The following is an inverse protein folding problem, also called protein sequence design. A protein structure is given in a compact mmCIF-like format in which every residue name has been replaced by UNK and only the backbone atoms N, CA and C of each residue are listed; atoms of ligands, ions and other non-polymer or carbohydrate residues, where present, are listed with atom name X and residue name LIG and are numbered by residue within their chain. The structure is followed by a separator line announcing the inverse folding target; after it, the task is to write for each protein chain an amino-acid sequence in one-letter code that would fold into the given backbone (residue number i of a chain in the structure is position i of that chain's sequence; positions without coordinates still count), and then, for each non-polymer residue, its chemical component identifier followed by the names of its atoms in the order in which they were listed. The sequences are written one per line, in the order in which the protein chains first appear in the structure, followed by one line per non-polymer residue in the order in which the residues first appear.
data_IF_597642428349
#
_entry.id   IF_597642428349
#
_cell.length_a   1.000
_cell.length_b   1.000
_cell.length_c   1.000
_cell.angle_alpha   90.00
_cell.angle_beta   90.00
_cell.angle_gamma   90.00
#
_symmetry.space_group_name_H-M   'P 1'
#
loop_
_entity.id
_entity.type
_entity.pdbx_description
1 polymer ?
#
# COMPACT_ATOMS: atom_id res chain seq x y z
N UNK A 1 11.99 -26.06 -5.98
CA UNK A 1 11.37 -26.18 -5.43
C UNK A 1 10.50 -24.95 -4.41
N UNK A 2 11.32 -24.04 -4.53
CA UNK A 2 10.27 -22.87 -3.97
C UNK A 2 9.25 -22.27 -5.21
N UNK A 3 9.76 -21.80 -6.40
CA UNK A 3 9.05 -21.49 -7.32
C UNK A 3 7.99 -22.55 -7.78
N UNK A 4 8.02 -23.70 -7.29
CA UNK A 4 6.62 -24.69 -7.72
C UNK A 4 5.54 -24.45 -6.69
N UNK A 5 5.84 -23.85 -5.19
CA UNK A 5 4.76 -23.56 -4.76
C UNK A 5 3.88 -22.13 -5.14
N UNK A 6 4.36 -21.27 -6.05
CA UNK A 6 3.65 -19.90 -6.37
C UNK A 6 3.57 -20.53 -7.60
N UNK A 7 3.95 -21.56 -8.66
CA UNK A 7 3.61 -21.63 -10.06
C UNK A 7 1.99 -22.77 -9.80
N UNK A 8 1.58 -23.15 -9.35
CA UNK A 8 0.67 -24.08 -9.07
C UNK A 8 -0.64 -22.81 -9.05
N UNK A 9 -0.42 -21.94 -7.60
CA UNK A 9 -1.87 -20.68 -7.50
C UNK A 9 -1.93 -19.93 -8.63
N UNK A 10 -0.78 -19.72 -9.65
CA UNK A 10 -0.99 -18.51 -10.56
C UNK A 10 -0.97 -19.62 -12.06
N UNK A 11 -0.70 -20.49 -12.39
CA UNK A 11 -1.21 -21.65 -13.16
C UNK A 11 -2.78 -22.12 -13.19
N UNK A 12 -2.88 -22.30 -12.57
CA UNK A 12 -3.97 -23.42 -12.16
C UNK A 12 -5.42 -22.48 -11.45
N UNK A 13 -5.19 -21.69 -10.60
CA UNK A 13 -6.15 -20.74 -10.00
C UNK A 13 -6.07 -19.01 -10.55
N UNK A 14 -5.12 -18.92 -11.71
CA UNK A 14 -4.85 -17.88 -12.16
C UNK A 14 -5.37 -16.58 -11.12
N UNK A 15 -3.94 -16.49 -10.19
CA UNK A 15 -3.54 -16.00 -8.91
C UNK A 15 -3.10 -14.86 -9.43
N UNK A 16 -3.59 -13.49 -9.64
CA UNK A 16 -3.08 -12.08 -9.77
C UNK A 16 -2.36 -11.51 -9.03
N UNK A 17 -2.35 -11.93 -8.23
CA UNK A 17 -1.57 -11.14 -6.97
C UNK A 17 -0.50 -12.06 -6.42
N UNK A 18 1.16 -11.39 -6.40
CA UNK A 18 1.95 -12.25 -5.42
C UNK A 18 2.76 -10.83 -4.79
N UNK A 19 3.17 -11.41 -3.82
CA UNK A 19 4.58 -10.90 -2.60
C UNK A 19 5.58 -10.66 -2.66
N UNK A 20 6.86 -9.83 -3.25
CA UNK A 20 8.24 -10.55 -3.18
C UNK A 20 8.50 -10.39 -1.61
N UNK A 21 9.65 -10.93 -1.55
CA UNK A 21 10.53 -11.67 -0.29
C UNK A 21 11.19 -10.57 -0.29
N UNK A 22 11.40 -10.03 1.88
CA UNK A 22 12.07 -9.65 1.84
C UNK A 22 13.75 -9.20 1.73
N UNK A 23 13.77 -10.79 1.77
CA UNK A 23 15.43 -11.61 1.63
C UNK A 23 15.75 -10.97 0.31
N UNK A 24 17.47 -10.79 0.22
CA UNK A 24 17.56 -11.19 -1.23
C UNK A 24 17.83 -13.13 -1.56
N UNK A 25 17.61 -13.43 -3.09
CA UNK A 25 18.44 -14.34 -3.41
C UNK A 25 19.70 -14.25 -4.06
N UNK A 26 20.35 -14.65 -3.93
CA UNK A 26 22.12 -14.74 -3.94
C UNK A 26 22.29 -13.36 -3.64
N UNK A 27 23.02 -12.35 -4.60
CA UNK A 27 23.07 -10.93 -4.19
C UNK A 27 21.95 -9.70 -4.37
N UNK A 28 21.23 -10.14 -5.23
CA UNK A 28 20.14 -9.57 -5.43
C UNK A 28 18.85 -8.99 -4.60
N UNK A 29 18.07 -8.44 -4.39
CA UNK A 29 16.29 -8.27 -3.06
C UNK A 29 15.58 -8.82 -4.61
N UNK A 30 14.70 -9.60 -3.81
CA UNK A 30 14.02 -10.50 -4.50
C UNK A 30 12.87 -9.40 -5.22
N UNK A 31 12.47 -8.69 -4.49
CA UNK A 31 11.90 -7.15 -5.23
C UNK A 31 12.35 -6.40 -6.42
N UNK A 32 13.74 -6.74 -6.53
CA UNK A 32 14.08 -5.92 -8.17
C UNK A 32 15.16 -7.21 -8.61
N UNK A 33 14.55 -8.12 -8.67
CA UNK A 33 15.06 -9.68 -9.62
C UNK A 33 14.32 -9.45 -10.97
N UNK A 34 14.74 -9.14 -11.97
CA UNK A 34 14.02 -9.21 -12.91
C UNK A 34 13.85 -10.39 -13.42
N UNK A 35 14.72 -11.60 -13.55
CA UNK A 35 14.60 -12.79 -13.81
C UNK A 35 13.86 -13.49 -13.57
N UNK A 36 13.31 -13.04 -11.98
CA UNK A 36 12.29 -13.76 -11.01
C UNK A 36 10.97 -12.63 -11.45
N UNK A 37 10.84 -11.72 -12.06
CA UNK A 37 10.12 -11.00 -11.67
C UNK A 37 9.11 -10.81 -12.86
N UNK A 38 10.21 -10.66 -14.27
CA UNK A 38 9.76 -10.64 -15.60
C UNK A 38 9.83 -11.56 -16.07
N UNK A 39 11.07 -12.67 -16.29
CA UNK A 39 11.31 -13.55 -17.27
C UNK A 39 10.08 -15.04 -16.05
N UNK A 40 10.71 -15.79 -15.33
CA UNK A 40 9.69 -16.15 -14.52
C UNK A 40 8.59 -15.48 -14.40
N UNK A 41 8.11 -14.74 -13.77
CA UNK A 41 6.82 -14.71 -13.64
C UNK A 41 5.79 -14.23 -14.32
N UNK A 42 6.30 -13.11 -15.28
CA UNK A 42 5.54 -13.08 -16.19
C UNK A 42 5.49 -13.91 -17.41
N UNK A 43 6.63 -14.03 -17.92
CA UNK A 43 7.22 -15.11 -19.25
C UNK A 43 6.71 -16.45 -19.16
N UNK A 44 7.28 -17.12 -17.90
CA UNK A 44 7.25 -18.70 -17.49
C UNK A 44 5.99 -19.01 -17.47
N UNK A 45 5.19 -18.45 -16.10
CA UNK A 45 4.58 -18.54 -14.88
C UNK A 45 2.80 -17.74 -15.86
N UNK A 46 3.55 -16.90 -16.76
CA UNK A 46 2.25 -15.75 -17.36
C UNK A 46 1.51 -15.19 -16.60
N UNK A 47 2.02 -14.61 -15.47
CA UNK A 47 1.16 -13.97 -13.98
C UNK A 47 0.37 -12.91 -15.20
N UNK A 48 -0.18 -12.31 -15.30
CA UNK A 48 -0.86 -10.84 -15.83
C UNK A 48 -1.25 -9.92 -14.67
N UNK A 49 -1.25 -10.44 -13.31
CA UNK A 49 -1.86 -9.18 -12.29
C UNK A 49 -0.40 -8.46 -11.96
N UNK A 50 -0.38 -7.74 -10.37
CA UNK A 50 0.36 -7.04 -9.89
C UNK A 50 1.42 -7.99 -8.87
N UNK A 51 2.42 -7.53 -8.81
CA UNK A 51 3.54 -7.65 -7.98
C UNK A 51 3.70 -6.48 -6.61
N UNK A 52 4.04 -6.96 -5.10
CA UNK A 52 3.72 -6.07 -4.46
C UNK A 52 4.82 -6.18 -3.42
N UNK A 53 6.12 -5.75 -3.03
CA UNK A 53 6.78 -5.59 -2.18
C UNK A 53 6.03 -6.50 -0.67
N UNK A 54 7.51 -6.67 -0.21
CA UNK A 54 7.09 -7.20 1.41
C UNK A 54 7.59 -5.44 2.53
N UNK A 55 6.98 -5.41 3.57
CA UNK A 55 7.23 -3.91 3.93
C UNK A 55 8.88 -3.62 3.12
N UNK A 56 8.49 -2.19 2.62
CA UNK A 56 9.94 -1.35 2.22
C UNK A 56 10.59 -0.52 3.29
N UNK A 57 11.92 -1.17 3.54
CA UNK A 57 12.74 -0.92 4.99
C UNK A 57 13.90 0.66 4.58
N UNK A 58 13.68 0.59 3.16
CA UNK A 58 14.59 2.33 2.65
C UNK A 58 16.44 1.70 2.28
N UNK A 59 16.73 0.70 3.31
CA UNK A 59 18.27 0.76 2.74
C UNK A 59 18.74 -0.02 1.87
N UNK A 60 18.20 -1.60 1.52
CA UNK A 60 19.00 -1.66 -0.02
C UNK A 60 17.12 -2.03 -0.73
N UNK A 61 16.16 -1.89 -0.38
CA UNK A 61 15.07 -1.57 -1.38
C UNK A 61 14.75 -0.56 -2.20
N UNK A 62 15.52 -0.10 -3.54
CA UNK A 62 15.68 0.83 -4.49
C UNK A 62 14.49 0.56 -4.91
N UNK A 63 13.57 1.72 -4.96
CA UNK A 63 12.20 1.78 -5.74
C UNK A 63 12.11 1.68 -7.10
N UNK A 64 12.96 2.52 -7.53
CA UNK A 64 13.31 2.48 -8.76
C UNK A 64 13.76 1.08 -9.52
N UNK A 65 15.01 0.39 -8.68
CA UNK A 65 15.18 -1.11 -9.26
C UNK A 65 13.65 -2.15 -9.51
N UNK A 66 13.13 -2.05 -8.32
CA UNK A 66 12.09 -2.61 -8.42
C UNK A 66 10.98 -2.36 -9.02
N UNK A 67 10.24 -1.28 -9.84
CA UNK A 67 9.41 -0.80 -10.46
C UNK A 67 10.35 -1.80 -11.99
N UNK A 68 11.50 -1.25 -12.76
CA UNK A 68 12.13 -1.53 -13.36
C UNK A 68 12.36 -3.34 -13.70
N UNK A 69 12.73 -3.72 -12.46
CA UNK A 69 12.90 -5.20 -12.35
C UNK A 69 11.26 -5.78 -12.79
N UNK A 70 10.12 -5.39 -12.90
CA UNK A 70 8.64 -5.69 -12.37
C UNK A 70 7.98 -5.96 -11.45
N UNK A 71 8.24 -5.59 -10.24
CA UNK A 71 7.80 -5.60 -9.44
C UNK A 71 6.61 -3.73 -10.11
N UNK A 72 5.78 -4.25 -8.64
CA UNK A 72 3.95 -3.16 -9.62
C UNK A 72 3.86 -2.14 -8.36
N UNK A 73 4.35 -2.49 -6.85
CA UNK A 73 3.44 -1.77 -5.42
C UNK A 73 4.80 -2.05 -4.73
N UNK A 74 5.51 -0.64 -4.18
CA UNK A 74 6.02 -0.76 -3.16
C UNK A 74 5.11 -0.82 -1.74
N UNK A 75 4.91 -1.50 -1.04
CA UNK A 75 4.47 -1.48 0.50
C UNK A 75 5.26 -0.49 1.36
N UNK A 76 4.86 0.68 1.61
CA UNK A 76 5.28 1.63 2.51
C UNK A 76 4.36 1.64 3.56
N UNK A 77 5.16 2.28 5.14
CA UNK A 77 4.54 2.37 5.97
C UNK A 77 3.66 3.72 5.98
N UNK A 78 3.03 3.91 6.76
CA UNK A 78 2.14 5.10 6.53
C UNK A 78 3.02 6.24 6.97
N UNK A 79 3.17 7.19 5.93
CA UNK A 79 3.80 8.15 6.43
C UNK A 79 5.41 8.40 5.49
N UNK A 80 6.11 7.20 4.90
CA UNK A 80 6.76 6.83 4.21
C UNK A 80 6.49 7.89 2.62
N UNK A 81 7.89 8.68 2.29
CA UNK A 81 7.80 9.34 0.90
C UNK A 81 8.12 8.30 -0.59
N UNK A 82 7.15 8.61 -1.33
CA UNK A 82 7.06 7.84 -2.36
C UNK A 82 7.63 8.44 -3.48
N UNK A 83 8.03 10.06 -3.11
CA UNK A 83 8.11 11.27 -4.30
C UNK A 83 9.23 10.83 -4.67
N UNK A 84 10.40 10.04 -4.70
CA UNK A 84 11.37 9.20 -5.77
C UNK A 84 10.46 9.13 -6.88
N UNK A 85 9.55 8.38 -7.47
CA UNK A 85 8.87 7.74 -8.31
C UNK A 85 8.55 8.85 -9.10
N UNK A 86 7.38 9.60 -8.07
CA UNK A 86 7.14 10.79 -8.97
C UNK A 86 7.53 11.53 -9.46
N UNK A 87 8.97 11.80 -9.34
CA UNK A 87 10.46 12.57 -10.10
C UNK A 87 10.31 11.76 -11.45
N UNK A 88 9.72 10.90 -11.56
CA UNK A 88 9.68 9.79 -12.70
C UNK A 88 8.50 9.43 -13.91
N UNK A 89 7.89 10.70 -13.26
CA UNK A 89 6.01 10.61 -13.71
C UNK A 89 6.11 11.64 -14.76
N UNK A 90 5.06 12.11 -15.58
CA UNK A 90 5.25 13.09 -16.40
C UNK A 90 5.47 14.55 -16.11
N UNK A 91 5.07 15.03 -15.09
CA UNK A 91 5.40 16.16 -14.90
C UNK A 91 6.92 16.34 -13.59
N UNK A 92 7.26 14.97 -13.60
CA UNK A 92 8.70 14.56 -13.18
C UNK A 92 10.16 15.62 -12.97
N UNK A 93 11.14 15.86 -12.35
CA UNK A 93 11.85 15.96 -12.75
C UNK A 93 13.28 15.50 -13.50
N UNK A 94 12.84 14.26 -13.23
CA UNK A 94 14.04 13.16 -13.31
C UNK A 94 13.13 12.36 -15.43
N UNK A 95 13.76 12.91 -16.16
CA UNK A 95 13.44 12.26 -17.59
C UNK A 95 14.15 11.10 -17.69
N UNK A 96 13.52 10.13 -17.15
CA UNK A 96 14.09 8.60 -17.90
C UNK A 96 12.93 7.84 -18.25
N UNK A 97 13.29 7.16 -19.66
CA UNK A 97 11.97 6.42 -20.54
C UNK A 97 12.12 5.15 -20.07
N UNK A 98 12.96 4.70 -19.52
CA UNK A 98 12.72 3.46 -19.04
C UNK A 98 12.10 3.05 -17.84
N UNK A 99 12.45 4.12 -17.13
CA UNK A 99 11.48 4.17 -15.35
C UNK A 99 10.18 4.49 -15.79
N UNK A 100 9.60 5.34 -16.77
CA UNK A 100 8.68 5.54 -17.19
C UNK A 100 7.62 4.72 -17.64
N UNK A 101 8.33 3.96 -18.52
CA UNK A 101 7.52 3.04 -19.38
C UNK A 101 6.98 1.72 -18.10
N UNK A 102 8.11 1.50 -17.50
CA UNK A 102 8.03 0.71 -16.65
C UNK A 102 7.06 0.91 -15.48
N UNK A 103 7.06 2.19 -14.82
CA UNK A 103 5.78 2.85 -13.80
C UNK A 103 4.19 2.66 -14.92
N UNK A 104 4.41 2.90 -16.31
CA UNK A 104 3.40 2.72 -16.86
C UNK A 104 2.26 1.14 -17.17
N UNK A 105 3.66 0.24 -17.33
CA UNK A 105 3.27 -1.14 -16.92
C UNK A 105 3.45 -1.61 -15.63
N UNK A 106 3.28 -1.05 -14.94
CA UNK A 106 3.05 -1.44 -13.23
C UNK A 106 1.51 -0.79 -13.35
N UNK A 107 1.44 0.46 -13.54
CA UNK A 107 -0.46 1.18 -13.86
C UNK A 107 -0.88 0.15 -14.16
N UNK A 108 -0.55 -0.26 -15.70
CA UNK A 108 -1.54 -1.35 -16.01
C UNK A 108 -1.81 -2.97 -15.77
N UNK A 109 -1.05 -3.25 -15.16
CA UNK A 109 -0.92 -4.98 -14.41
C UNK A 109 -1.95 -4.48 -12.96
N UNK A 110 -1.73 -3.39 -12.34
CA UNK A 110 -2.53 -3.34 -11.05
C UNK A 110 -4.33 -2.46 -11.63
N UNK A 111 -4.19 -1.96 -12.27
CA UNK A 111 -5.77 -1.76 -13.15
C UNK A 111 -6.55 -2.76 -13.58
N UNK A 112 -5.41 -3.41 -14.62
CA UNK A 112 -5.99 -5.21 -15.01
C UNK A 112 -6.47 -5.67 -13.60
N UNK A 113 -5.68 -6.03 -13.02
CA UNK A 113 -6.05 -7.24 -11.67
C UNK A 113 -7.54 -5.86 -10.80
N UNK A 114 -7.77 -4.87 -10.97
CA UNK A 114 -8.82 -4.27 -10.29
C UNK A 114 -10.18 -4.10 -10.97
N UNK A 115 -9.62 -4.25 -12.47
CA UNK A 115 -11.12 -4.51 -13.16
C UNK A 115 -11.68 -5.91 -13.45
N UNK A 116 -11.04 -7.00 -13.40
CA UNK A 116 -11.00 -8.12 -13.46
C UNK A 116 -11.55 -8.72 -11.75
N UNK A 117 -11.34 -8.28 -10.70
CA UNK A 117 -11.71 -8.13 -9.44
C UNK A 117 -13.18 -8.25 -9.10
N UNK A 118 -13.61 -8.55 -8.58
CA UNK A 118 -14.67 -8.88 -7.57
C UNK A 118 -15.19 -7.53 -7.07
N UNK A 119 -14.53 -6.61 -6.72
CA UNK A 119 -14.52 -5.54 -6.38
C UNK A 119 -15.39 -4.52 -7.14
N UNK A 120 -14.96 -5.02 -8.68
CA UNK A 120 -15.84 -4.22 -9.98
C UNK A 120 -17.26 -4.61 -10.34
N UNK A 121 -17.35 -5.35 -9.22
CA UNK A 121 -18.85 -6.40 -9.66
C UNK A 121 -20.19 -5.35 -9.20
N UNK A 122 -20.65 -4.91 -10.65
CA UNK A 122 -21.98 -4.06 -10.23
C UNK A 122 -21.69 -2.43 -10.52
N UNK A 123 -20.12 -2.32 -10.68
CA UNK A 123 -19.50 -1.34 -11.18
C UNK A 123 -20.07 -0.50 -12.20
N UNK A 124 -20.30 0.58 -12.78
CA UNK A 124 -20.34 1.19 -14.16
C UNK A 124 -20.28 2.93 -13.95
N UNK A 125 -20.08 3.15 -15.69
CA UNK A 125 -19.80 4.54 -15.23
C UNK A 125 -20.81 5.53 -14.84
N UNK A 126 -22.06 4.86 -14.21
CA UNK A 126 -23.11 5.12 -13.53
C UNK A 126 -22.58 5.23 -12.28
N UNK A 127 -21.94 4.59 -11.85
CA UNK A 127 -21.88 4.28 -10.46
C UNK A 127 -21.74 5.74 -9.49
N UNK A 128 -22.49 6.05 -8.84
CA UNK A 128 -21.96 6.87 -7.86
C UNK A 128 -21.53 6.54 -6.63
N UNK A 129 -20.21 6.64 -6.04
CA UNK A 129 -19.81 6.49 -5.00
C UNK A 129 -20.08 7.41 -3.96
N UNK A 130 -21.15 7.34 -3.03
CA UNK A 130 -21.09 8.18 -2.00
C UNK A 130 -20.88 7.42 -0.75
N UNK A 131 -20.07 7.99 -0.20
CA UNK A 131 -19.30 8.20 1.55
C UNK A 131 -20.47 8.33 2.35
N UNK A 132 -20.87 7.56 2.94
CA UNK A 132 -21.71 7.59 4.05
C UNK A 132 -21.19 7.24 5.51
N UNK A 133 -21.01 7.88 6.41
CA UNK A 133 -20.67 7.37 7.79
C UNK A 133 -21.31 6.70 8.35
N UNK A 134 -21.06 4.77 8.67
CA UNK A 134 -21.69 4.38 9.27
C UNK A 134 -21.78 3.87 10.65
N UNK A 135 -23.15 3.58 10.59
CA UNK A 135 -23.94 4.31 12.62
C UNK A 135 -22.58 3.97 13.60
N UNK A 136 -21.84 3.00 13.34
CA UNK A 136 -20.61 2.88 14.77
C UNK A 136 -19.42 3.59 14.42
N UNK A 137 -19.14 3.96 12.99
CA UNK A 137 -18.33 5.29 12.86
C UNK A 137 -18.79 6.71 13.70
N UNK A 138 -20.41 6.72 13.49
CA UNK A 138 -21.20 8.03 13.92
C UNK A 138 -21.31 7.21 15.68
N UNK A 139 -21.50 6.58 16.10
CA UNK A 139 -21.34 6.02 17.55
C UNK A 139 -19.95 6.42 17.99
N UNK A 140 -19.07 5.22 17.57
CA UNK A 140 -17.34 6.07 18.04
C UNK A 140 -17.15 7.58 17.79
N UNK A 141 -17.31 8.27 17.21
CA UNK A 141 -17.04 9.58 17.18
C UNK A 141 -18.25 10.68 18.59
N UNK A 142 -19.60 9.98 18.33
CA UNK A 142 -19.88 10.80 19.51
C UNK A 142 -19.29 10.24 21.32
N UNK A 143 -18.94 8.97 21.08
CA UNK A 143 -18.39 8.41 22.13
C UNK A 143 -17.30 9.35 22.87
N UNK A 144 -16.13 9.41 21.69
CA UNK A 144 -15.21 10.03 22.18
C UNK A 144 -15.36 11.42 21.95
N UNK A 145 -15.81 12.54 21.87
CA UNK A 145 -16.37 13.80 21.98
C UNK A 145 -16.88 13.32 23.61
N UNK A 146 -17.82 12.59 23.53
CA UNK A 146 -18.24 12.87 25.01
C UNK A 146 -17.45 12.44 25.86
N UNK A 147 -16.53 11.65 25.56
CA UNK A 147 -15.27 11.45 26.45
C UNK A 147 -13.99 12.34 27.01
N UNK A 148 -13.43 12.68 26.03
CA UNK A 148 -13.11 13.86 25.66
C UNK A 148 -13.32 15.10 26.77
N UNK A 149 -14.64 15.40 26.33
CA UNK A 149 -16.00 16.81 27.37
C UNK A 149 -16.04 15.90 28.73
N UNK A 150 -16.09 14.85 28.92
CA UNK A 150 -15.90 14.63 30.33
C UNK A 150 -14.40 14.34 31.46
N UNK A 151 -13.64 14.47 30.70
CA UNK A 151 -12.08 14.51 31.01
C UNK A 151 -12.21 15.61 31.11
N UNK A 152 -11.79 16.89 30.36
CA UNK A 152 -11.93 18.35 30.24
C UNK A 152 -12.90 19.04 31.59
N UNK A 153 -13.71 18.35 32.00
CA UNK A 153 -14.68 18.69 32.92
C UNK A 153 -14.16 18.25 34.09
N UNK A 154 -13.64 17.32 34.38
CA UNK A 154 -12.80 16.62 35.61
C UNK A 154 -11.67 17.13 35.94
N UNK A 155 -10.97 17.27 34.59
CA UNK A 155 -9.43 18.07 34.88
C UNK A 155 -9.78 19.23 35.55
N UNK A 156 -10.86 20.33 35.11
CA UNK A 156 -11.04 21.93 35.65
C UNK A 156 -11.63 21.16 36.93
N UNK A 157 -12.08 20.41 37.59
CA UNK A 157 -12.43 20.39 38.71
C UNK A 157 -11.63 19.78 39.62
N UNK A 158 -10.40 19.53 39.58
CA UNK A 158 -9.41 18.76 39.88
C UNK A 158 -8.52 20.03 40.14
N UNK A 159 -8.06 20.65 39.16
CA UNK A 159 -7.53 22.34 39.32
C UNK A 159 -7.98 22.91 40.31
N UNK A 160 -9.41 23.05 40.52
CA UNK A 160 -9.99 24.02 41.16
C UNK A 160 -9.86 23.40 42.48
N UNK A 161 -10.37 22.62 43.04
CA UNK A 161 -10.20 21.87 43.94
C UNK A 161 -8.74 21.99 44.72
N UNK A 162 -7.83 21.70 43.80
CA UNK A 162 -6.65 21.77 44.08
C UNK A 162 -5.94 23.40 44.33
N UNK A 163 -6.64 24.57 44.24
CA UNK A 163 -6.58 25.91 44.13
C UNK A 163 -7.27 26.20 45.78
N UNK A 164 -8.40 25.23 46.08
CA UNK A 164 -9.47 25.83 47.51
C UNK A 164 -8.58 25.30 48.15
N UNK A 165 -8.06 23.93 48.44
CA UNK A 165 -6.95 23.37 49.61
C UNK A 165 -6.10 24.62 49.84
N UNK A 166 -4.67 24.88 48.81
CA UNK A 166 -3.91 25.82 48.35
C UNK A 166 -3.86 27.15 49.36
N UNK A 167 -5.44 27.78 48.74
CA UNK A 167 -5.89 28.96 49.21
C UNK A 167 -6.20 29.09 51.29
N UNK A 168 -6.22 27.96 51.75
CA UNK A 168 -6.53 27.60 52.58
C UNK A 168 -5.47 27.31 54.17
N UNK A 169 -4.35 27.21 53.73
CA UNK A 169 -2.69 27.30 54.62
C UNK A 169 -2.15 28.57 54.25
#
# INVERSE_FOLDING_TARGET
IYLRAFELPIIQADAQCVMTAFNRLGAIWAGAYTELLTDWLRGEAGMSGFAVTDMYDGTYMVKVNEIVAGNDLPDNFVGEDISELKDYGPDGAKANPMVAQALRTSAKRVLNTVVNSRGMDGISQYTRVVREATWWQLTLNIAQWALGALTAVAFVLVVLDGKKKGAKK
#
